data_IF_126499924330
#
_entry.id   IF_126499924330
#
_cell.length_a   1.000
_cell.length_b   1.000
_cell.length_c   1.000
_cell.angle_alpha   90.00
_cell.angle_beta   90.00
_cell.angle_gamma   90.00
#
_symmetry.space_group_name_H-M   'P 1'
#
loop_
_entity.id
_entity.type
_entity.pdbx_description
1 polymer ?
#
# COMPACT_ATOMS: atom_id res chain seq x y z
N UNK A 1 12.19 4.65 2.92
CA UNK A 1 11.20 5.25 3.71
C UNK A 1 9.89 4.30 3.30
N UNK A 2 9.29 4.06 4.67
CA UNK A 2 8.43 2.56 4.36
C UNK A 2 6.96 3.55 4.30
N UNK A 3 5.83 3.19 3.60
CA UNK A 3 4.51 3.41 3.57
C UNK A 3 3.65 2.57 4.46
N UNK A 4 3.19 2.51 5.31
CA UNK A 4 2.22 1.57 5.82
C UNK A 4 0.97 1.51 5.43
N UNK A 5 0.56 0.50 4.74
CA UNK A 5 -0.95 0.47 4.07
C UNK A 5 -1.76 -0.76 4.80
N UNK A 6 -1.09 -1.36 5.94
CA UNK A 6 -2.09 -2.31 6.49
C UNK A 6 -3.32 -1.67 7.59
N UNK A 7 -3.43 -0.55 7.78
CA UNK A 7 -4.90 -0.10 8.13
C UNK A 7 -5.91 0.24 6.98
N UNK A 8 -5.49 0.28 5.48
CA UNK A 8 -6.36 0.36 4.53
C UNK A 8 -6.29 -0.88 3.75
N UNK A 9 -5.07 -0.86 2.88
CA UNK A 9 -5.34 -1.78 1.84
C UNK A 9 -4.62 -3.45 2.67
N UNK A 10 -3.98 -3.07 3.70
CA UNK A 10 -4.46 -4.75 4.86
C UNK A 10 -5.64 -5.28 5.57
N UNK A 11 -6.62 -4.70 5.73
CA UNK A 11 -7.67 -4.56 6.42
C UNK A 11 -9.16 -4.19 5.00
N UNK A 12 -8.67 -4.34 4.14
CA UNK A 12 -9.70 -3.85 2.98
C UNK A 12 -10.68 -5.20 2.49
N UNK A 13 -9.82 -6.32 2.60
CA UNK A 13 -10.66 -7.63 1.89
C UNK A 13 -10.25 -8.48 3.06
N UNK A 14 -10.65 -8.28 4.69
CA UNK A 14 -11.01 -9.12 5.83
C UNK A 14 -12.24 -9.19 5.77
N UNK A 15 -12.95 -10.58 6.02
CA UNK A 15 -14.02 -10.73 5.72
C UNK A 15 -14.71 -10.24 7.02
N UNK A 16 -13.77 -10.52 8.53
CA UNK A 16 -14.13 -10.27 9.65
C UNK A 16 -14.56 -8.33 9.78
N UNK A 17 -15.71 -7.97 10.11
CA UNK A 17 -15.86 -6.60 10.72
C UNK A 17 -14.51 -6.05 11.59
N UNK A 18 -13.45 -5.47 11.29
CA UNK A 18 -12.85 -4.77 12.46
C UNK A 18 -13.61 -3.68 13.19
N UNK A 19 -13.43 -3.48 14.17
CA UNK A 19 -13.84 -2.15 15.43
C UNK A 19 -13.36 -1.06 14.99
N UNK A 20 -14.14 0.07 14.81
CA UNK A 20 -13.11 1.46 14.62
C UNK A 20 -11.98 1.39 15.96
N UNK A 21 -12.70 1.35 16.85
CA UNK A 21 -10.86 1.23 17.98
C UNK A 21 -10.07 0.52 17.66
N UNK A 22 -10.00 -0.91 17.30
CA UNK A 22 -8.78 -1.74 17.29
C UNK A 22 -8.00 -1.06 15.96
N UNK A 23 -8.76 -0.16 14.79
CA UNK A 23 -8.46 0.21 13.42
C UNK A 23 -7.44 1.39 14.20
N UNK A 24 -7.94 2.28 14.77
CA UNK A 24 -7.47 3.68 15.08
C UNK A 24 -6.19 3.21 16.28
N UNK A 25 -6.44 2.27 17.25
CA UNK A 25 -5.55 1.61 18.04
C UNK A 25 -4.08 0.96 16.66
N UNK A 26 -4.30 0.36 15.64
CA UNK A 26 -3.12 -0.04 14.57
C UNK A 26 -2.62 1.65 14.86
N UNK A 27 -3.43 2.04 14.11
CA UNK A 27 -2.67 3.42 13.81
C UNK A 27 -1.60 3.90 14.15
N UNK A 28 -2.09 4.07 15.36
CA UNK A 28 -1.56 4.80 16.54
C UNK A 28 -0.05 4.22 17.04
N UNK A 29 -0.38 2.78 16.87
CA UNK A 29 1.03 1.63 17.07
C UNK A 29 1.48 1.92 16.39
N UNK A 30 1.51 1.77 14.79
CA UNK A 30 2.46 1.88 13.82
C UNK A 30 3.04 3.15 13.84
N UNK A 31 2.37 4.91 13.89
CA UNK A 31 3.28 5.79 14.33
C UNK A 31 4.04 6.07 15.64
N UNK A 32 3.56 5.36 16.49
CA UNK A 32 4.88 5.32 17.41
C UNK A 32 5.91 3.96 17.59
N UNK A 33 5.79 3.37 16.58
CA UNK A 33 6.74 2.85 15.87
C UNK A 33 7.51 3.65 15.27
N UNK A 34 7.46 4.70 14.91
CA UNK A 34 8.00 5.78 13.72
C UNK A 34 7.72 5.32 12.35
N UNK A 35 6.54 4.71 12.41
CA UNK A 35 6.34 4.99 10.92
C UNK A 35 5.32 6.26 10.36
N UNK A 36 6.25 6.80 9.77
CA UNK A 36 5.91 8.87 9.65
C UNK A 36 5.15 8.96 8.07
N UNK A 37 3.91 7.07 7.43
CA UNK A 37 3.40 7.79 6.27
C UNK A 37 2.66 6.74 6.45
N UNK A 38 1.42 6.81 6.60
CA UNK A 38 0.31 5.75 6.86
C UNK A 38 -0.85 5.98 6.11
N UNK A 39 -0.92 5.19 5.78
CA UNK A 39 -2.29 4.94 4.87
C UNK A 39 -3.46 4.26 5.26
N UNK A 40 -3.94 5.51 6.08
CA UNK A 40 -5.47 5.39 7.53
C UNK A 40 -6.51 4.41 6.92
N UNK A 41 -7.19 4.85 5.44
CA UNK A 41 -8.63 4.26 5.86
C UNK A 41 -8.57 4.68 3.88
N UNK A 42 -9.76 4.94 3.23
CA UNK A 42 -10.59 4.60 2.00
C UNK A 42 -11.71 5.23 2.54
N UNK A 43 -11.83 6.46 1.04
CA UNK A 43 -13.41 7.26 0.99
C UNK A 43 -13.97 6.57 0.09
N UNK A 44 -14.47 4.87 0.17
CA UNK A 44 -14.74 4.64 -0.76
C UNK A 44 -16.32 4.11 -0.55
N UNK A 45 -17.52 3.51 -1.64
CA UNK A 45 -18.50 3.28 -1.17
C UNK A 45 -18.77 2.33 -0.18
N UNK A 46 -19.30 2.66 1.01
CA UNK A 46 -19.53 1.54 2.09
C UNK A 46 -19.97 0.31 1.94
N UNK A 47 -21.05 0.44 0.40
CA UNK A 47 -21.70 -1.09 0.37
C UNK A 47 -20.69 -2.00 -0.85
N UNK A 48 -19.93 -1.22 -1.47
CA UNK A 48 -18.65 -1.64 -2.15
C UNK A 48 -17.68 -2.79 -1.34
N UNK A 49 -17.20 -1.88 -0.44
CA UNK A 49 -16.13 -1.73 0.67
C UNK A 49 -16.89 -1.44 2.05
N UNK A 50 -17.60 -2.35 2.66
CA UNK A 50 -17.85 -2.63 4.40
C UNK A 50 -16.65 -2.12 5.19
N UNK A 51 -15.62 -2.82 5.20
CA UNK A 51 -14.69 -2.44 6.12
C UNK A 51 -14.03 -1.27 5.99
N UNK A 52 -14.63 -0.35 5.12
CA UNK A 52 -14.15 0.93 5.18
C UNK A 52 -14.90 1.96 5.53
N UNK A 53 -16.07 1.64 5.81
CA UNK A 53 -17.09 1.96 5.75
C UNK A 53 -16.92 3.56 7.15
N UNK A 54 -15.87 3.04 8.14
CA UNK A 54 -15.64 4.32 8.96
C UNK A 54 -14.96 4.98 9.01
N UNK A 55 -13.79 5.39 7.63
CA UNK A 55 -13.07 6.18 7.41
C UNK A 55 -13.63 7.13 7.41
N UNK A 56 -14.48 8.10 7.44
CA UNK A 56 -14.34 9.86 8.55
C UNK A 56 -14.29 9.49 9.74
N UNK A 57 -14.98 8.74 10.84
CA UNK A 57 -14.49 8.41 12.01
C UNK A 57 -13.10 8.17 12.00
N UNK A 58 -12.89 7.48 11.82
CA UNK A 58 -10.46 7.50 11.36
C UNK A 58 -9.93 8.75 11.30
N UNK A 59 -10.60 8.78 10.30
CA UNK A 59 -9.57 10.51 10.05
C UNK A 59 -9.96 11.76 10.72
N UNK A 60 -11.33 11.58 11.55
CA UNK A 60 -11.20 12.37 12.11
C UNK A 60 -10.40 12.56 13.74
N UNK A 61 -10.50 10.83 13.99
CA UNK A 61 -10.03 10.39 15.45
C UNK A 61 -7.68 9.92 15.57
N UNK A 62 -7.78 10.03 13.82
CA UNK A 62 -6.23 9.56 13.93
C UNK A 62 -5.51 10.39 15.16
N UNK A 63 -4.28 9.79 15.42
CA UNK A 63 -3.43 10.91 16.20
C UNK A 63 -3.28 12.10 15.55
N UNK A 64 -2.83 13.19 16.28
CA UNK A 64 -2.63 14.22 15.40
C UNK A 64 -1.19 14.57 15.70
N UNK A 65 0.14 13.82 15.29
CA UNK A 65 1.35 13.61 15.30
C UNK A 65 1.66 14.16 13.92
N UNK A 66 2.69 15.79 14.33
CA UNK A 66 3.19 16.66 12.99
C UNK A 66 4.14 15.48 12.38
N UNK A 67 4.99 14.46 12.88
CA UNK A 67 6.06 13.67 12.18
C UNK A 67 5.28 12.68 11.53
N UNK A 68 3.88 12.41 11.06
CA UNK A 68 3.17 11.38 10.66
C UNK A 68 2.57 12.36 9.68
N UNK A 69 2.50 11.47 8.29
CA UNK A 69 1.53 12.05 7.64
C UNK A 69 0.41 10.65 6.86
N UNK A 70 -0.51 10.94 7.14
CA UNK A 70 -1.75 10.18 7.18
C UNK A 70 -2.24 10.25 5.06
N UNK A 71 -2.55 9.03 5.13
CA UNK A 71 -2.42 8.79 3.65
C UNK A 71 -4.21 8.53 3.58
N UNK A 72 -4.64 8.62 2.33
CA UNK A 72 -6.35 8.06 2.14
C UNK A 72 -6.28 8.71 0.77
N UNK A 73 -7.08 6.59 0.42
CA UNK A 73 -7.39 6.41 -0.91
C UNK A 73 -9.13 7.48 -1.32
N UNK A 74 -8.83 8.22 -1.83
CA UNK A 74 -10.01 8.70 -2.58
C UNK A 74 -10.02 8.43 -4.45
N UNK A 75 -11.28 7.52 -4.79
CA UNK A 75 -11.54 7.12 -6.03
C UNK A 75 -11.98 8.21 -7.12
N UNK A 76 -13.18 9.09 -6.28
CA UNK A 76 -13.50 10.28 -6.84
C UNK A 76 -13.83 11.86 -6.01
N UNK A 77 -14.17 12.55 -7.05
CA UNK A 77 -14.32 14.17 -6.15
C UNK A 77 -14.83 14.33 -4.62
N UNK A 78 -15.91 13.21 -4.71
CA UNK A 78 -17.13 13.45 -3.23
C UNK A 78 -16.38 12.72 -2.10
N UNK A 79 -15.39 11.92 -2.50
CA UNK A 79 -14.62 11.02 -2.30
C UNK A 79 -13.62 11.73 -1.46
N UNK A 80 -12.77 12.67 -2.49
CA UNK A 80 -11.62 13.42 -2.06
C UNK A 80 -12.60 14.87 -1.23
N UNK A 81 -13.62 15.37 -1.11
CA UNK A 81 -13.92 16.38 -0.55
C UNK A 81 -14.89 15.34 1.24
N UNK A 82 -15.22 14.73 0.76
CA UNK A 82 -15.19 13.96 2.12
C UNK A 82 -14.37 14.07 3.01
N UNK A 83 -13.00 13.62 2.31
CA UNK A 83 -11.71 12.77 3.16
C UNK A 83 -11.14 13.92 3.53
N UNK A 84 -11.02 15.22 2.91
CA UNK A 84 -10.66 17.02 3.25
C UNK A 84 -11.22 17.51 4.45
N UNK A 85 -12.67 17.16 4.57
CA UNK A 85 -13.47 17.14 5.14
C UNK A 85 -13.68 16.69 6.78
N UNK A 86 -12.93 15.81 6.57
CA UNK A 86 -12.91 14.71 7.98
C UNK A 86 -11.87 14.45 9.23
N UNK A 87 -10.56 15.44 8.24
CA UNK A 87 -9.80 15.64 9.45
C UNK A 87 -8.52 15.78 8.58
N UNK A 88 -7.18 16.22 8.91
CA UNK A 88 -5.57 16.11 7.95
C UNK A 88 -5.58 15.12 7.28
N UNK A 89 -5.83 15.28 6.21
CA UNK A 89 -5.21 14.49 4.84
C UNK A 89 -3.69 15.41 4.24
N UNK A 90 -3.09 14.34 4.64
CA UNK A 90 -1.60 14.61 3.77
C UNK A 90 -0.85 13.89 2.30
N UNK A 91 -1.63 13.04 1.85
CA UNK A 91 -2.10 12.59 0.95
C UNK A 91 -2.99 12.02 0.56
N UNK A 92 -3.68 12.10 -0.86
CA UNK A 92 -4.62 11.15 -1.43
C UNK A 92 -4.36 10.66 -2.33
N UNK A 93 -4.37 9.37 -2.27
CA UNK A 93 -4.26 8.32 -3.52
C UNK A 93 -5.49 8.02 -4.54
N UNK A 94 -5.11 7.84 -5.73
CA UNK A 94 -5.95 7.28 -6.73
C UNK A 94 -5.42 5.92 -7.53
N UNK A 95 -6.20 4.91 -7.77
CA UNK A 95 -5.44 3.64 -7.85
C UNK A 95 -6.02 3.47 -9.93
N UNK A 96 -5.38 3.18 -10.21
CA UNK A 96 -5.18 2.83 -11.59
C UNK A 96 -4.64 1.24 -11.88
N UNK A 97 -4.80 0.85 -12.80
CA UNK A 97 -3.86 -0.39 -13.39
C UNK A 97 -3.47 -0.46 -15.05
N UNK A 98 -2.19 -1.32 -15.31
CA UNK A 98 -1.97 -1.54 -16.62
C UNK A 98 -2.57 -2.57 -17.20
N UNK A 99 -3.60 -2.63 -16.53
CA UNK A 99 -4.08 -4.01 -17.43
C UNK A 99 -5.69 -3.80 -17.76
N UNK A 100 -6.01 -3.46 -18.87
CA UNK A 100 -7.37 -3.43 -19.40
C UNK A 100 -8.74 -4.54 -18.95
N UNK A 101 -8.23 -5.86 -18.44
CA UNK A 101 -8.90 -6.53 -17.79
C UNK A 101 -8.98 -6.79 -16.57
N UNK A 102 -8.14 -5.56 -15.84
CA UNK A 102 -8.19 -5.66 -13.92
C UNK A 102 -8.99 -4.54 -14.55
N UNK A 103 -9.56 -3.23 -15.22
CA UNK A 103 -9.68 -2.28 -14.87
C UNK A 103 -11.43 -2.44 -14.92
N UNK A 104 -11.41 -3.02 -16.14
CA UNK A 104 -12.71 -3.32 -16.56
C UNK A 104 -13.55 -4.63 -15.04
N UNK A 105 -12.86 -5.34 -14.52
CA UNK A 105 -13.15 -6.28 -13.41
C UNK A 105 -13.41 -5.51 -12.61
N UNK A 106 -12.38 -4.65 -11.97
CA UNK A 106 -12.37 -3.96 -10.47
C UNK A 106 -13.56 -2.98 -10.54
N UNK A 107 -13.84 -1.75 -11.87
CA UNK A 107 -13.67 -0.86 -11.44
C UNK A 107 -15.10 -0.45 -12.75
N UNK A 108 -15.45 -1.34 -14.20
CA UNK A 108 -16.40 -1.80 -14.74
C UNK A 108 -16.12 -0.10 -15.50
N UNK A 109 -14.51 0.08 -16.37
CA UNK A 109 -13.92 1.06 -17.28
C UNK A 109 -13.07 0.68 -17.54
N UNK A 110 -12.31 1.11 -18.86
CA UNK A 110 -11.46 1.23 -19.29
C UNK A 110 -10.38 1.79 -18.94
N UNK A 111 -8.62 1.75 -18.65
CA UNK A 111 -7.89 2.37 -18.09
C UNK A 111 -7.91 3.96 -18.71
N UNK A 112 -8.23 4.56 -19.97
CA UNK A 112 -7.98 6.04 -20.28
C UNK A 112 -9.34 6.39 -19.29
N UNK A 113 -10.81 5.51 -19.45
CA UNK A 113 -11.48 6.18 -18.33
C UNK A 113 -11.07 5.94 -17.01
N UNK A 114 -10.37 5.42 -16.49
CA UNK A 114 -10.06 5.16 -15.06
C UNK A 114 -9.05 6.46 -14.74
N UNK A 115 -7.96 6.97 -15.71
CA UNK A 115 -7.00 7.95 -15.80
C UNK A 115 -8.03 9.37 -15.69
N UNK A 116 -9.06 9.38 -16.51
CA UNK A 116 -9.92 10.64 -16.74
C UNK A 116 -10.43 10.83 -15.66
N UNK A 117 -11.07 9.89 -14.66
CA UNK A 117 -11.63 10.72 -13.57
C UNK A 117 -11.01 10.60 -12.77
N UNK A 118 -9.30 10.29 -12.29
CA UNK A 118 -8.35 10.82 -11.09
C UNK A 118 -8.45 12.29 -11.64
N UNK A 119 -8.09 12.68 -12.73
CA UNK A 119 -8.03 14.53 -12.86
C UNK A 119 -8.61 15.73 -12.46
N UNK A 120 -9.91 15.04 -12.08
CA UNK A 120 -10.81 16.01 -11.11
C UNK A 120 -10.19 15.71 -9.67
N UNK A 121 -9.87 14.64 -9.03
CA UNK A 121 -9.09 14.78 -8.13
C UNK A 121 -8.09 15.20 -7.53
N UNK A 122 -7.13 15.03 -8.61
CA UNK A 122 -5.84 15.32 -8.70
C UNK A 122 -6.07 17.11 -8.41
N UNK A 123 -6.79 17.40 -9.78
CA UNK A 123 -6.51 18.87 -9.52
C UNK A 123 -7.12 19.51 -8.39
N UNK A 124 -8.43 19.04 -7.72
CA UNK A 124 -8.71 19.24 -6.62
C UNK A 124 -7.31 19.45 -5.39
N UNK A 125 -6.71 17.96 -5.28
CA UNK A 125 -5.72 18.36 -4.52
C UNK A 125 -4.47 19.07 -4.24
N UNK A 126 -3.91 19.69 -5.85
CA UNK A 126 -3.15 20.50 -6.23
C UNK A 126 -3.99 21.76 -6.07
N UNK A 127 -4.97 22.29 -5.98
CA UNK A 127 -5.89 23.44 -5.54
C UNK A 127 -5.60 23.60 -3.99
N UNK A 128 -5.63 22.62 -3.33
CA UNK A 128 -5.39 22.89 -1.93
C UNK A 128 -4.08 22.66 -1.12
N UNK A 129 -2.92 21.92 -2.26
CA UNK A 129 -2.19 22.01 -1.92
C UNK A 129 -1.63 20.51 -1.07
N UNK A 130 -2.49 19.76 -1.23
CA UNK A 130 -2.33 18.07 -0.78
C UNK A 130 -1.92 17.16 -2.02
N UNK A 131 -0.60 16.64 -1.34
CA UNK A 131 -0.26 15.52 -2.81
C UNK A 131 -1.12 14.81 -2.91
N UNK A 132 -0.73 14.37 -4.24
CA UNK A 132 -1.34 13.63 -4.87
C UNK A 132 -0.41 12.16 -5.08
N UNK A 133 -0.95 10.89 -4.95
CA UNK A 133 -0.12 9.58 -5.30
C UNK A 133 -1.65 9.13 -6.29
N UNK A 134 -0.27 8.28 -6.73
CA UNK A 134 -1.59 7.12 -7.55
C UNK A 134 -0.63 5.82 -8.00
N UNK A 135 -1.66 4.55 -7.85
CA UNK A 135 -1.25 2.84 -7.71
C UNK A 135 -1.32 2.40 -9.08
N UNK A 136 -0.42 2.24 -9.52
CA UNK A 136 -0.58 1.04 -10.67
C UNK A 136 -0.19 -0.22 -10.39
N UNK A 137 -1.88 -0.87 -10.25
CA UNK A 137 -1.79 -2.48 -10.39
C UNK A 137 -1.54 -2.83 -11.81
N UNK A 138 -1.11 -5.05 -11.34
CA UNK A 138 -0.32 -5.31 -12.35
C UNK A 138 0.74 -5.12 -12.63
N UNK A 139 1.35 -4.33 -12.87
CA UNK A 139 2.90 -4.58 -13.22
C UNK A 139 3.47 -5.90 -13.96
N UNK A 140 3.65 -6.99 -13.45
CA UNK A 140 4.16 -8.32 -13.70
C UNK A 140 3.33 -9.24 -14.09
N UNK A 141 1.98 -8.88 -13.78
CA UNK A 141 0.98 -10.02 -14.82
C UNK A 141 -0.39 -9.20 -13.79
N UNK A 142 -1.64 -9.73 -14.58
CA UNK A 142 -2.67 -9.45 -14.14
C UNK A 142 -3.59 -11.11 -14.58
N UNK A 143 -4.28 -11.24 -13.33
CA UNK A 143 -5.28 -12.28 -13.08
C UNK A 143 -6.22 -12.70 -14.21
N UNK A 144 -6.51 -11.59 -14.86
CA UNK A 144 -7.77 -11.23 -15.82
C UNK A 144 -7.57 -11.70 -17.37
N UNK A 145 -6.23 -10.86 -17.77
CA UNK A 145 -5.38 -10.93 -19.20
C UNK A 145 -4.41 -11.78 -19.35
N UNK A 146 -3.63 -12.25 -18.21
CA UNK A 146 -2.89 -12.91 -18.05
C UNK A 146 -1.31 -11.81 -17.91
N UNK A 147 0.05 -11.87 -19.35
CA UNK A 147 0.79 -11.56 -19.23
C UNK A 147 0.73 -9.61 -19.34
N UNK A 148 0.85 -8.83 -19.05
CA UNK A 148 1.00 -7.54 -18.86
C UNK A 148 2.62 -6.66 -19.82
N UNK A 149 2.38 -6.05 -20.58
CA UNK A 149 3.08 -5.64 -21.14
C UNK A 149 3.86 -4.16 -20.32
N UNK A 150 5.36 -4.21 -20.42
CA UNK A 150 5.99 -2.87 -19.72
C UNK A 150 5.69 -1.58 -20.94
N UNK A 151 5.02 -2.03 -21.82
CA UNK A 151 4.62 -0.70 -22.63
C UNK A 151 3.37 0.08 -21.71
N UNK A 152 2.56 -0.95 -21.41
CA UNK A 152 1.34 -0.54 -20.92
C UNK A 152 1.72 0.13 -19.76
N UNK A 153 2.50 -0.66 -18.64
CA UNK A 153 2.84 0.38 -17.05
C UNK A 153 3.28 1.57 -17.19
N UNK A 154 4.71 1.77 -18.58
CA UNK A 154 5.08 3.33 -19.18
C UNK A 154 4.14 4.36 -19.31
N UNK A 155 3.05 3.39 -20.16
CA UNK A 155 1.98 4.47 -20.52
C UNK A 155 0.91 4.83 -19.27
N UNK A 156 0.76 4.35 -18.71
CA UNK A 156 -0.07 4.62 -17.51
C UNK A 156 0.67 5.11 -16.69
N UNK A 157 2.13 4.83 -16.44
CA UNK A 157 2.56 5.94 -15.18
C UNK A 157 3.27 7.50 -15.59
N UNK A 158 3.32 7.56 -17.41
CA UNK A 158 3.26 8.38 -18.38
C UNK A 158 2.13 9.59 -17.78
N UNK A 159 0.98 8.87 -17.97
CA UNK A 159 -0.58 9.49 -17.94
C UNK A 159 -0.59 9.90 -16.50
N UNK A 160 -0.13 9.14 -15.54
CA UNK A 160 -0.31 9.71 -14.11
C UNK A 160 0.74 10.79 -13.52
N UNK A 161 1.77 10.53 -14.14
CA UNK A 161 2.29 12.00 -14.11
C UNK A 161 2.00 13.14 -14.81
N UNK A 162 1.57 13.31 -16.21
CA UNK A 162 1.38 14.49 -16.88
C UNK A 162 -0.04 14.65 -15.86
N UNK A 163 -1.03 13.70 -15.48
CA UNK A 163 -2.07 14.41 -14.35
C UNK A 163 -2.04 15.30 -13.34
N UNK A 164 -0.39 15.21 -12.71
CA UNK A 164 0.04 15.79 -11.85
C UNK A 164 0.44 15.11 -10.68
N UNK A 165 0.16 13.53 -10.75
CA UNK A 165 1.03 12.75 -9.68
C UNK A 165 2.04 12.80 -9.51
N UNK A 166 2.40 12.94 -8.00
CA UNK A 166 3.77 13.90 -7.41
C UNK A 166 4.53 12.07 -7.02
N UNK A 167 3.89 11.20 -6.77
CA UNK A 167 4.68 9.81 -6.69
C UNK A 167 3.67 8.64 -7.12
N UNK A 168 4.43 7.60 -8.20
CA UNK A 168 3.72 6.72 -8.33
C UNK A 168 4.27 5.34 -7.55
N UNK A 169 3.25 4.82 -6.99
CA UNK A 169 3.32 2.91 -6.82
C UNK A 169 3.08 1.96 -7.79
N UNK A 170 4.57 1.59 -7.91
CA UNK A 170 3.82 0.13 -9.16
C UNK A 170 4.09 -0.99 -8.41
N UNK A 171 2.53 -1.66 -8.60
CA UNK A 171 2.29 -2.70 -7.32
C UNK A 171 1.87 -3.84 -8.19
N UNK A 172 2.60 -5.18 -7.88
CA UNK A 172 2.72 -6.42 -8.66
C UNK A 172 1.90 -7.03 -7.66
N UNK A 173 0.61 -6.56 -7.88
CA UNK A 173 -0.91 -7.12 -7.25
C UNK A 173 -1.50 -8.43 -7.30
N UNK A 174 -0.85 -9.48 -7.26
CA UNK A 174 -0.82 -10.79 -7.09
C UNK A 174 0.24 -11.73 -7.30
N UNK A 175 1.44 -10.57 -6.82
CA UNK A 175 2.72 -10.89 -6.53
C UNK A 175 3.61 -12.15 -7.16
N UNK A 176 3.50 -12.24 -8.57
CA UNK A 176 3.76 -13.36 -9.37
C UNK A 176 4.90 -12.53 -9.89
N UNK A 177 5.48 -11.42 -9.57
CA UNK A 177 6.70 -10.81 -10.03
C UNK A 177 7.95 -11.25 -10.01
N UNK A 178 9.23 -11.39 -10.71
CA UNK A 178 10.17 -11.39 -10.23
C UNK A 178 11.12 -10.63 -10.32
N UNK A 179 12.66 -10.71 -9.70
CA UNK A 179 13.32 -9.54 -9.79
C UNK A 179 13.78 -9.21 -11.69
N UNK A 180 14.25 -10.47 -12.35
CA UNK A 180 14.47 -9.70 -13.56
C UNK A 180 13.20 -8.86 -14.15
N UNK A 181 11.90 -9.61 -14.12
CA UNK A 181 10.87 -9.11 -14.30
C UNK A 181 10.42 -7.19 -13.72
N UNK A 182 10.82 -7.21 -12.10
CA UNK A 182 11.48 -5.82 -11.95
C UNK A 182 12.08 -4.90 -12.06
N UNK A 183 13.26 -5.54 -12.85
CA UNK A 183 14.41 -5.01 -13.68
C UNK A 183 13.65 -4.36 -14.97
N UNK A 184 12.95 -5.01 -15.29
CA UNK A 184 12.44 -4.71 -16.88
C UNK A 184 11.09 -3.50 -17.01
N UNK A 185 10.41 -3.85 -15.58
CA UNK A 185 9.87 -2.46 -15.65
C UNK A 185 10.19 -1.21 -15.23
N UNK A 186 11.16 -0.72 -13.92
CA UNK A 186 11.71 0.09 -13.59
C UNK A 186 12.81 0.32 -14.32
N UNK A 187 13.42 -0.16 -15.22
CA UNK A 187 14.66 0.37 -16.60
C UNK A 187 13.59 1.44 -17.25
N UNK A 188 12.75 0.43 -18.05
CA UNK A 188 11.21 1.37 -18.87
C UNK A 188 11.00 2.62 -18.22
N UNK A 189 10.48 2.32 -16.51
CA UNK A 189 10.14 3.87 -16.09
C UNK A 189 11.03 4.90 -16.08
N UNK A 190 12.57 4.37 -15.82
CA UNK A 190 13.46 5.17 -15.38
C UNK A 190 13.85 6.01 -16.56
N UNK A 191 13.65 5.33 -18.09
CA UNK A 191 13.90 6.19 -19.31
C UNK A 191 12.75 7.14 -19.16
N UNK A 192 11.77 6.97 -19.03
CA UNK A 192 10.68 7.78 -19.44
C UNK A 192 10.54 8.93 -18.91
N UNK A 193 10.99 8.97 -17.62
CA UNK A 193 11.14 9.94 -15.90
C UNK A 193 12.20 11.17 -16.09
N UNK A 194 12.29 12.02 -16.40
CA UNK A 194 13.17 13.15 -15.77
C UNK A 194 13.41 12.71 -15.03
N UNK A 195 12.94 12.51 -13.85
CA UNK A 195 13.38 12.05 -12.15
C UNK A 195 13.91 10.75 -12.25
N UNK A 196 14.10 9.89 -13.17
CA UNK A 196 14.38 8.45 -13.13
C UNK A 196 13.45 8.07 -12.01
N UNK A 197 13.80 7.15 -11.04
CA UNK A 197 12.73 7.00 -10.23
C UNK A 197 12.40 7.22 -9.08
N UNK A 198 13.23 8.88 -8.86
CA UNK A 198 13.05 9.93 -7.51
C UNK A 198 11.78 9.92 -7.04
N UNK A 199 10.33 9.45 -8.17
CA UNK A 199 8.90 9.31 -7.65
C UNK A 199 8.70 8.34 -7.77
N UNK A 200 9.05 7.34 -7.86
CA UNK A 200 8.79 5.92 -7.69
C UNK A 200 8.55 5.20 -6.52
N UNK A 201 7.75 4.80 -6.15
CA UNK A 201 7.35 3.77 -5.35
C UNK A 201 7.25 2.37 -5.59
N UNK A 202 7.57 1.34 -4.74
CA UNK A 202 7.08 -0.33 -4.93
C UNK A 202 6.24 -0.48 -4.06
N UNK A 203 5.06 -1.28 -4.30
CA UNK A 203 4.18 -2.24 -3.68
C UNK A 203 4.03 -3.87 -4.39
N UNK A 204 4.86 -4.43 -3.28
CA UNK A 204 5.13 -5.96 -3.75
C UNK A 204 4.17 -7.13 -2.82
N UNK A 205 3.60 -7.74 -3.62
CA UNK A 205 2.71 -8.77 -2.90
C UNK A 205 4.00 -9.65 -2.00
N UNK A 206 3.55 -10.48 -1.60
CA UNK A 206 4.20 -11.78 -1.17
C UNK A 206 3.64 -13.64 -1.26
N UNK A 207 2.63 -13.03 -2.07
CA UNK A 207 1.91 -14.22 -2.32
C UNK A 207 2.59 -15.40 -3.09
N UNK A 208 4.01 -15.75 -3.70
CA UNK A 208 4.56 -16.47 -4.14
C UNK A 208 5.85 -16.68 -3.61
N UNK A 209 6.57 -15.88 -2.57
CA UNK A 209 7.35 -15.95 -1.63
C UNK A 209 8.96 -14.82 -2.23
N UNK A 210 8.11 -13.74 -3.44
CA UNK A 210 9.20 -13.01 -3.98
C UNK A 210 9.21 -11.43 -3.33
N UNK A 211 8.32 -11.05 -2.31
CA UNK A 211 8.53 -9.72 -2.02
C UNK A 211 9.92 -9.03 -1.84
N UNK A 212 10.46 -10.13 -0.83
CA UNK A 212 11.43 -9.37 -0.29
C UNK A 212 12.59 -9.15 -1.07
N UNK A 213 12.67 -10.56 -2.17
CA UNK A 213 13.73 -9.90 -3.39
C UNK A 213 13.41 -9.08 -4.23
N UNK A 214 11.48 -8.83 -4.91
CA UNK A 214 12.09 -8.02 -5.61
C UNK A 214 12.31 -6.62 -4.65
N UNK A 215 11.66 -6.27 -3.65
CA UNK A 215 12.10 -5.16 -2.81
C UNK A 215 14.14 -4.83 -2.88
N UNK A 216 14.74 -6.14 -2.33
CA UNK A 216 16.07 -5.45 -2.74
C UNK A 216 16.46 -5.13 -4.49
N UNK A 217 15.92 -6.30 -5.23
CA UNK A 217 16.38 -5.59 -6.42
C UNK A 217 15.54 -4.40 -7.06
N UNK A 218 14.83 -3.35 -6.36
CA UNK A 218 14.11 -2.35 -6.54
C UNK A 218 15.37 -1.35 -5.77
N UNK A 219 15.97 -1.30 -4.95
CA UNK A 219 17.05 -0.93 -3.91
C UNK A 219 18.42 -0.85 -4.97
N UNK A 220 18.79 -1.76 -5.41
CA UNK A 220 19.43 -2.04 -6.13
C UNK A 220 19.64 -1.08 -7.47
N UNK A 221 18.41 -0.35 -7.54
CA UNK A 221 18.13 0.06 -8.88
C UNK A 221 17.82 1.50 -8.43
N UNK A 222 18.03 1.84 -7.01
CA UNK A 222 18.02 3.15 -6.84
C UNK A 222 16.44 3.68 -5.83
N UNK A 223 15.09 3.01 -5.91
CA UNK A 223 14.08 2.93 -5.48
C UNK A 223 14.42 3.14 -4.10
N UNK A 224 13.99 3.80 -3.27
CA UNK A 224 14.30 4.06 -1.83
C UNK A 224 12.94 4.08 -0.99
N UNK A 225 11.69 4.09 -1.73
CA UNK A 225 9.91 3.45 -0.60
C UNK A 225 9.49 2.28 -1.48
N UNK A 226 8.62 2.13 -0.19
CA UNK A 226 7.93 0.56 -0.21
C UNK A 226 7.11 0.75 0.20
N UNK A 227 5.75 -0.04 -0.03
CA UNK A 227 4.64 -0.10 0.43
C UNK A 227 5.18 -1.71 1.22
N UNK A 228 4.39 -1.71 2.36
CA UNK A 228 3.99 -2.99 3.24
C UNK A 228 2.85 -2.72 4.02
N UNK A 229 2.89 -4.01 5.08
CA UNK A 229 1.90 -3.88 5.56
C UNK A 229 1.79 -5.23 7.31
N UNK A 230 1.77 -4.50 8.37
CA UNK A 230 1.70 -4.87 9.25
C UNK A 230 1.44 -6.00 9.67
N UNK A 231 1.36 -7.05 9.65
CA UNK A 231 1.58 -8.53 9.79
C UNK A 231 1.20 -9.29 8.95
N UNK A 232 1.86 -8.56 8.14
CA UNK A 232 1.30 -9.14 6.33
C UNK A 232 -0.33 -9.11 5.93
N UNK A 233 -1.27 -8.13 6.46
CA UNK A 233 -2.50 -7.84 6.65
C UNK A 233 -2.75 -7.91 5.45
N UNK A 234 -3.80 -8.11 5.26
CA UNK A 234 -4.25 -8.19 3.39
C UNK A 234 -3.71 -9.41 2.69
N UNK A 235 -4.89 -10.57 2.21
CA UNK A 235 -4.74 -11.22 1.56
C UNK A 235 -4.90 -11.40 -0.05
N UNK A 236 -4.19 -12.03 -0.74
CA UNK A 236 -4.85 -11.80 -2.51
C UNK A 236 -6.33 -12.20 -2.79
N UNK A 237 -6.92 -11.69 -3.33
CA UNK A 237 -8.40 -12.35 -3.42
C UNK A 237 -7.94 -13.17 -4.87
N UNK A 238 -7.20 -13.17 -5.76
CA UNK A 238 -7.16 -13.81 -6.73
C UNK A 238 -6.19 -15.28 -7.03
N UNK A 239 -5.38 -15.21 -5.62
CA UNK A 239 -4.66 -16.51 -5.09
C UNK A 239 -5.35 -17.64 -4.20
N UNK A 240 -6.89 -17.75 -4.00
CA UNK A 240 -7.68 -18.39 -3.26
C UNK A 240 -7.25 -18.03 -2.24
N UNK A 241 -8.02 -18.50 -0.69
CA UNK A 241 -8.44 -18.63 0.51
C UNK A 241 -7.24 -18.46 0.70
N UNK A 242 -6.17 -17.74 1.59
CA UNK A 242 -5.18 -17.73 2.96
C UNK A 242 -4.17 -17.76 2.11
N UNK A 243 -3.49 -17.08 0.79
CA UNK A 243 -2.58 -16.71 0.50
C UNK A 243 -2.15 -15.48 0.74
N UNK A 244 -0.78 -15.40 1.35
CA UNK A 244 -0.14 -14.01 1.43
C UNK A 244 -0.66 -13.32 0.29
N UNK A 245 -1.32 -11.78 0.67
CA UNK A 245 -1.37 -10.28 -0.46
C UNK A 245 0.39 -9.69 0.40
N UNK A 246 -0.14 -8.85 0.93
CA UNK A 246 0.78 -7.51 0.95
C UNK A 246 2.22 -7.92 1.57
N UNK A 247 3.58 -7.68 1.42
CA UNK A 247 5.12 -8.06 1.79
C UNK A 247 4.61 -7.17 3.30
N UNK A 248 5.01 -8.27 4.61
CA UNK A 248 5.03 -7.21 5.53
C UNK A 248 5.89 -6.78 5.77
N UNK A 249 5.52 -5.91 6.70
CA UNK A 249 6.07 -4.44 7.29
C UNK A 249 7.71 -5.07 8.21
N UNK A 250 7.01 -6.21 8.68
CA UNK A 250 8.38 -6.71 9.61
C UNK A 250 9.23 -7.54 9.32
N UNK A 251 9.11 -7.98 8.26
CA UNK A 251 10.39 -9.16 7.45
C UNK A 251 10.70 -7.59 6.27
N UNK A 252 10.30 -6.72 5.78
CA UNK A 252 10.72 -5.39 5.44
C UNK A 252 12.06 -5.17 6.29
N UNK A 253 11.41 -4.09 7.47
CA UNK A 253 12.30 -3.82 8.39
C UNK A 253 13.78 -4.71 9.15
N UNK A 254 13.41 -5.91 9.33
CA UNK A 254 14.50 -6.54 9.67
C UNK A 254 15.32 -6.74 8.63
N UNK A 255 14.98 -6.77 6.78
CA UNK A 255 15.95 -6.94 6.11
C UNK A 255 16.56 -5.32 5.59
N UNK A 256 16.12 -4.48 5.78
CA UNK A 256 17.05 -3.27 6.04
C UNK A 256 17.82 -2.95 7.14
N UNK A 257 17.30 -3.32 8.64
CA UNK A 257 18.11 -3.14 9.37
C UNK A 257 19.41 -4.39 9.41
N UNK A 258 19.32 -5.97 8.94
CA UNK A 258 20.72 -6.50 8.65
C UNK A 258 21.53 -6.10 7.76
N UNK A 259 20.92 -5.16 6.41
CA UNK A 259 21.36 -4.38 5.34
C UNK A 259 21.96 -3.02 5.88
N UNK A 260 22.20 -2.51 7.28
CA UNK A 260 22.18 -1.63 7.71
C UNK A 260 21.62 -0.26 7.20
N UNK A 261 20.79 -0.53 6.55
CA UNK A 261 19.91 0.32 5.81
C UNK A 261 18.96 1.27 6.61
N UNK A 262 18.97 2.94 7.43
CA UNK A 262 18.13 3.34 8.45
C UNK A 262 16.61 3.56 7.67
N UNK A 263 15.41 2.63 8.77
CA UNK A 263 14.56 3.26 8.61
C UNK A 263 13.47 3.86 9.39
N UNK A 264 14.25 4.02 10.55
CA UNK A 264 13.58 4.98 11.55
C UNK A 264 12.49 4.30 12.75
N UNK A 265 12.29 2.82 12.53
CA UNK A 265 11.17 1.97 12.73
C UNK A 265 11.59 1.31 14.19
N UNK A 266 10.80 1.34 15.00
CA UNK A 266 10.84 -0.15 15.97
C UNK A 266 10.27 -1.09 15.53
N UNK A 267 10.79 -2.34 15.12
CA UNK A 267 10.71 -3.85 15.05
C UNK A 267 9.57 -4.26 15.65
N UNK A 268 9.87 -3.93 16.80
CA UNK A 268 8.69 -5.15 17.93
C UNK A 268 7.91 -4.46 18.29
N UNK A 269 7.67 -3.15 18.32
CA UNK A 269 6.58 -2.41 18.11
C UNK A 269 5.57 -2.61 17.08
N UNK A 270 6.26 -2.96 15.51
CA UNK A 270 5.06 -3.28 14.85
C UNK A 270 4.76 -4.68 14.70
N UNK A 271 5.60 -5.33 15.54
CA UNK A 271 5.26 -7.02 15.74
C UNK A 271 4.13 -6.65 16.37
N UNK A 272 3.99 -6.06 17.27
CA UNK A 272 3.00 -5.83 18.73
C UNK A 272 1.80 -5.53 17.79
N UNK A 273 1.59 -3.85 16.83
CA UNK A 273 0.68 -3.96 16.51
C UNK A 273 -0.44 -4.86 15.53
N UNK A 274 1.07 -5.45 14.99
CA UNK A 274 0.27 -6.57 13.61
C UNK A 274 -0.26 -7.59 14.32
N UNK A 275 0.34 -8.23 15.29
CA UNK A 275 -0.61 -9.28 16.48
C UNK A 275 -1.56 -8.81 16.86
N UNK A 276 -1.87 -7.77 17.71
CA UNK A 276 -3.29 -7.29 18.04
C UNK A 276 -4.40 -7.35 17.07
N UNK A 277 -4.16 -7.11 15.82
CA UNK A 277 -4.92 -7.35 15.02
C UNK A 277 -5.42 -9.18 14.09
N UNK A 278 -4.27 -9.58 14.11
CA UNK A 278 -4.26 -11.15 14.00
C UNK A 278 -4.78 -12.05 14.93
N UNK A 279 -4.42 -11.16 15.99
CA UNK A 279 -5.17 -12.19 17.27
C UNK A 279 -6.57 -12.29 17.09
N UNK A 280 -7.09 -10.91 16.96
CA UNK A 280 -9.07 -10.31 16.70
C UNK A 280 -9.57 -11.19 15.77
N UNK A 281 -8.44 -11.34 14.50
CA UNK A 281 -9.32 -12.16 13.27
C UNK A 281 -9.08 -13.43 13.15
N UNK A 282 -8.50 -14.06 14.53
CA UNK A 282 -7.90 -15.31 14.35
C UNK A 282 -7.59 -16.26 13.74
N UNK A 283 -6.24 -15.17 12.82
CA UNK A 283 -5.57 -15.65 11.75
C UNK A 283 -3.92 -16.00 12.30
N UNK A 284 -3.17 -16.41 11.44
CA UNK A 284 -1.46 -16.42 12.13
C UNK A 284 -1.10 -15.43 11.38
N UNK A 285 0.07 -14.49 11.73
CA UNK A 285 0.57 -13.64 11.18
C UNK A 285 1.51 -13.87 10.24
N UNK A 286 1.09 -12.70 8.61
CA UNK A 286 1.83 -13.73 7.80
C UNK A 286 3.11 -13.59 7.66
N UNK A 287 3.64 -12.25 8.20
CA UNK A 287 5.24 -12.06 8.77
C UNK A 287 5.86 -13.37 9.04
N UNK A 288 7.36 -13.62 8.90
CA UNK A 288 8.21 -14.74 9.29
C UNK A 288 8.84 -14.39 10.31
N UNK A 289 8.88 -12.84 10.08
CA UNK A 289 10.12 -12.40 11.22
C UNK A 289 9.21 -12.55 12.68
N UNK A 290 8.16 -11.93 12.32
CA UNK A 290 6.92 -11.21 13.58
C UNK A 290 6.71 -12.83 14.16
N UNK A 291 6.48 -13.57 13.37
CA UNK A 291 6.05 -15.23 14.29
C UNK A 291 7.65 -15.29 15.05
N UNK A 292 8.44 -15.30 14.34
CA UNK A 292 10.54 -15.66 14.92
C UNK A 292 10.11 -15.07 16.31
N UNK A 293 10.00 -13.90 16.50
CA UNK A 293 9.83 -12.47 17.48
C UNK A 293 8.63 -12.98 18.40
N UNK A 294 7.51 -13.36 18.41
CA UNK A 294 6.69 -13.37 19.14
C UNK A 294 7.02 -14.82 19.99
N UNK A 295 7.44 -16.04 19.13
CA UNK A 295 7.75 -16.98 19.67
C UNK A 295 9.00 -17.32 20.59
N UNK A 296 10.03 -15.60 20.21
CA UNK A 296 10.97 -15.89 21.10
C UNK A 296 10.43 -15.15 22.94
N UNK A 297 9.45 -14.03 22.68
CA UNK A 297 8.81 -13.39 23.51
C UNK A 297 8.27 -14.18 24.49
N UNK A 298 7.16 -15.51 23.92
CA UNK A 298 6.50 -16.48 24.80
C UNK A 298 7.71 -17.42 25.53
N UNK A 299 9.06 -17.28 25.01
CA UNK A 299 10.13 -18.04 26.05
C UNK A 299 10.41 -17.42 27.22
N UNK A 300 10.62 -15.95 26.86
CA UNK A 300 11.02 -14.83 27.74
C UNK A 300 10.17 -14.29 28.62
N UNK A 301 8.59 -15.40 29.20
CA UNK A 301 7.81 -14.70 29.68
C UNK A 301 6.93 -13.11 29.32
N UNK A 302 7.38 -12.66 28.35
CA UNK A 302 6.64 -11.48 27.93
C UNK A 302 5.47 -11.22 26.96
N UNK A 303 5.17 -12.35 26.41
CA UNK A 303 3.13 -12.94 25.90
C UNK A 303 2.82 -14.08 26.76
#
# INVERSE_FOLDING_TARGET
QIIEVGPRDGLQNEATPIPTPLKLRLITSLAEAGLNRIEATAFVSPKWVPQMSDHATIMSEVPKLDSVKYEVLTPNVQGYESAVSSGSVSTVSVFGAASEGFCRSNINCTIDESIDRFRGVVERAKEDGIMARGYISCIAGCPFQGPVSVKDVVRVYEAMKEMGISEVSLGDTIGVGTPARVSEVLSAVAMSSPSGLGDVAMHFHDTYGMGAANVLRSMDMGVNKFDSSAGGLGGCPYAGGGASGNLATEDLVYMCDGMGVETGVDLEKVVEAGREVTEFLGIESRSKVGLAIMRRWVKEGKA
#
